data_IF_732435018623
#
_entry.id   IF_732435018623
#
_cell.length_a   1.000
_cell.length_b   1.000
_cell.length_c   1.000
_cell.angle_alpha   90.00
_cell.angle_beta   90.00
_cell.angle_gamma   90.00
#
_symmetry.space_group_name_H-M   'P 1'
#
loop_
_entity.id
_entity.type
_entity.pdbx_description
1 polymer ?
#
# COMPACT_ATOMS: atom_id res chain seq x y z
N UNK A 1 6.59 28.53 11.17
CA UNK A 1 5.84 27.21 11.40
C UNK A 1 5.98 26.50 10.16
N UNK A 2 6.76 25.15 10.24
CA UNK A 2 7.00 24.34 9.06
C UNK A 2 5.57 23.54 9.31
N UNK A 3 4.62 23.42 8.19
CA UNK A 3 3.45 23.22 7.89
C UNK A 3 3.80 21.61 6.71
N UNK A 4 5.19 21.49 7.17
CA UNK A 4 5.24 20.04 6.04
C UNK A 4 5.65 18.79 7.33
N UNK A 5 4.87 17.47 6.85
CA UNK A 5 5.27 16.39 7.27
C UNK A 5 7.19 16.62 7.48
N UNK A 6 7.87 16.09 8.51
CA UNK A 6 9.09 16.44 8.55
C UNK A 6 10.01 15.33 7.38
N UNK A 7 10.81 15.38 7.07
CA UNK A 7 12.02 14.65 6.70
C UNK A 7 11.76 12.83 7.26
N UNK A 8 11.12 12.00 6.63
CA UNK A 8 10.66 10.46 7.42
C UNK A 8 9.38 10.52 8.18
N UNK A 9 8.78 11.48 7.98
CA UNK A 9 7.34 11.52 8.45
C UNK A 9 6.28 11.11 7.91
N UNK A 10 6.49 10.04 6.90
CA UNK A 10 5.57 9.11 6.33
C UNK A 10 6.34 7.51 6.56
N UNK A 11 5.99 6.81 7.19
CA UNK A 11 6.81 5.56 7.89
C UNK A 11 6.16 4.54 7.14
N UNK A 12 6.91 3.80 6.30
CA UNK A 12 6.94 2.80 5.88
C UNK A 12 5.77 1.37 6.20
N UNK A 13 5.47 0.32 5.42
CA UNK A 13 5.21 -0.74 6.25
C UNK A 13 6.15 -1.94 5.37
N UNK A 14 6.86 -1.96 6.76
CA UNK A 14 8.23 -3.56 7.10
C UNK A 14 7.24 -4.63 7.09
N UNK A 15 6.29 -4.87 7.67
CA UNK A 15 5.66 -5.92 7.64
C UNK A 15 4.49 -6.22 7.18
N UNK A 16 4.02 -5.54 5.62
CA UNK A 16 2.70 -6.05 5.03
C UNK A 16 2.11 -7.16 5.68
N UNK A 17 0.61 -6.92 5.87
CA UNK A 17 -0.12 -7.92 5.72
C UNK A 17 -1.35 -7.74 5.11
N UNK A 18 -1.57 -9.44 4.05
CA UNK A 18 -2.27 -9.18 3.16
C UNK A 18 -3.42 -10.24 3.50
N UNK A 19 -4.25 -9.72 2.56
CA UNK A 19 -6.12 -10.40 3.02
C UNK A 19 -6.30 -10.91 1.23
N UNK A 20 -6.85 -12.52 1.38
CA UNK A 20 -7.27 -12.94 -0.26
C UNK A 20 -8.79 -11.73 -0.71
N UNK A 21 -8.43 -11.85 -2.18
CA UNK A 21 -9.44 -10.55 -2.67
C UNK A 21 -10.66 -11.31 -2.67
N UNK A 22 -10.85 -12.11 -2.72
CA UNK A 22 -12.44 -12.61 -2.40
C UNK A 22 -12.67 -12.35 -0.51
N UNK A 23 -12.22 -11.85 -0.10
CA UNK A 23 -11.61 -11.94 1.52
C UNK A 23 -12.52 -9.89 1.81
N UNK A 24 -12.31 -9.30 0.37
CA UNK A 24 -12.32 -7.44 0.65
C UNK A 24 -12.50 -7.08 -0.31
N UNK A 25 -14.13 -6.44 0.34
CA UNK A 25 -14.64 -5.23 -0.78
C UNK A 25 -13.88 -4.06 -0.56
N UNK A 26 -13.56 -3.66 -1.83
CA UNK A 26 -13.16 -2.64 -2.45
C UNK A 26 -14.45 -1.65 -3.57
N UNK A 27 -14.31 -0.50 -2.73
CA UNK A 27 -15.23 0.43 -3.80
C UNK A 27 -14.84 0.44 -5.27
N UNK A 28 -15.43 0.39 -6.11
CA UNK A 28 -15.43 0.70 -7.40
C UNK A 28 -14.57 1.64 -8.22
N UNK A 29 -14.51 2.27 -7.67
CA UNK A 29 -13.30 3.57 -7.80
C UNK A 29 -11.76 3.92 -6.91
N UNK A 30 -11.88 2.68 -6.24
CA UNK A 30 -10.45 2.33 -5.56
C UNK A 30 -9.57 2.01 -6.77
N UNK A 31 -8.78 2.84 -6.41
CA UNK A 31 -7.31 2.74 -7.46
C UNK A 31 -6.24 1.65 -6.45
N UNK A 32 -5.66 0.51 -7.50
CA UNK A 32 -4.73 -0.27 -6.62
C UNK A 32 -3.54 -0.75 -7.86
N UNK A 33 -2.32 -0.62 -7.24
CA UNK A 33 -1.47 -0.79 -8.62
C UNK A 33 -0.96 -2.43 -7.76
N UNK A 34 -0.94 -3.01 -9.11
CA UNK A 34 -0.59 -4.47 -9.03
C UNK A 34 0.70 -4.64 -9.51
N UNK A 35 1.24 -5.61 -8.71
CA UNK A 35 2.77 -6.05 -8.94
C UNK A 35 2.35 -7.66 -9.49
N UNK A 36 3.05 -7.87 -10.30
CA UNK A 36 3.17 -9.20 -10.86
C UNK A 36 5.22 -10.03 -10.31
N UNK A 37 5.49 -10.40 -9.12
CA UNK A 37 6.62 -10.89 -9.70
C UNK A 37 6.94 -12.49 -9.18
N UNK A 38 7.33 -12.95 -10.07
CA UNK A 38 7.67 -14.58 -10.00
C UNK A 38 6.75 -15.26 -9.77
N UNK A 39 5.49 -14.72 -10.07
CA UNK A 39 4.54 -15.94 -10.26
C UNK A 39 3.50 -15.43 -8.72
N UNK A 40 4.00 -14.83 -8.21
CA UNK A 40 3.06 -13.61 -6.80
C UNK A 40 2.44 -12.42 -7.54
N UNK A 41 1.41 -12.50 -7.64
CA UNK A 41 0.63 -11.50 -8.15
C UNK A 41 -0.29 -11.01 -6.63
N UNK A 42 -0.02 -9.09 -6.26
CA UNK A 42 -0.67 -8.75 -5.34
C UNK A 42 -1.27 -7.16 -6.05
N UNK A 43 -1.96 -6.87 -5.06
CA UNK A 43 -2.52 -5.61 -4.85
C UNK A 43 -2.43 -4.91 -4.03
N UNK A 44 -2.26 -3.60 -4.31
CA UNK A 44 -2.16 -2.32 -3.56
C UNK A 44 -2.83 -1.53 -3.39
N UNK A 45 -3.94 -1.44 -2.36
CA UNK A 45 -5.02 -0.09 -2.33
C UNK A 45 -4.66 1.52 -2.44
N UNK A 46 -4.46 2.35 -3.38
CA UNK A 46 -3.56 3.70 -2.92
C UNK A 46 -4.22 4.27 -2.05
N UNK A 47 -4.94 3.94 -1.15
CA UNK A 47 -5.39 5.03 0.01
C UNK A 47 -4.11 4.55 0.98
N UNK A 48 -4.06 3.02 0.79
CA UNK A 48 -2.77 2.15 2.08
C UNK A 48 -1.34 3.37 1.73
N UNK A 49 -0.93 3.53 0.03
CA UNK A 49 0.28 4.16 -0.18
C UNK A 49 0.22 5.53 0.11
N UNK A 50 -0.66 5.88 0.39
CA UNK A 50 -1.08 7.85 0.16
C UNK A 50 -0.62 7.92 2.19
N UNK A 51 -0.98 6.67 2.90
CA UNK A 51 -0.28 6.81 4.09
C UNK A 51 1.06 6.26 4.79
N UNK A 52 1.32 5.47 3.41
CA UNK A 52 2.91 4.72 3.67
C UNK A 52 3.49 4.57 2.06
N UNK A 53 3.89 5.35 1.75
CA UNK A 53 4.58 5.61 0.99
C UNK A 53 5.47 4.92 -0.06
N UNK A 54 6.29 3.92 1.27
CA UNK A 54 7.17 2.65 0.92
C UNK A 54 6.53 1.07 1.58
N UNK A 55 6.14 0.50 0.76
CA UNK A 55 5.84 -0.96 1.40
C UNK A 55 6.72 -1.88 1.17
N UNK A 56 7.49 -2.22 1.99
CA UNK A 56 8.62 -3.46 1.66
C UNK A 56 8.50 -4.45 1.90
N UNK A 57 7.92 -4.78 0.95
CA UNK A 57 7.36 -6.65 0.58
C UNK A 57 8.77 -7.16 0.28
N UNK A 58 8.96 -8.65 0.21
CA UNK A 58 10.07 -9.46 0.00
C UNK A 58 10.32 -9.32 -1.48
#
# INVERSE_FOLDING_TARGET
MSGGVGHDGIPSIDEPRFARATDVNLPDCERVFGVALDGDVRAYPQRILVRHEIVNDV
#
